data_IF_374552683977
#
_entry.id   IF_374552683977
#
_cell.length_a   1.000
_cell.length_b   1.000
_cell.length_c   1.000
_cell.angle_alpha   90.00
_cell.angle_beta   90.00
_cell.angle_gamma   90.00
#
_symmetry.space_group_name_H-M   'P 1'
#
loop_
_entity.id
_entity.type
_entity.pdbx_description
1 polymer ?
#
# COMPACT_ATOMS: atom_id res chain seq x y z
N UNK A 1 -20.86 0.58 8.11
CA UNK A 1 -19.82 1.04 7.04
C UNK A 1 -21.03 1.37 5.36
N UNK A 2 -21.79 0.38 5.08
CA UNK A 2 -22.96 0.16 3.96
C UNK A 2 -23.73 1.48 4.10
N UNK A 3 -24.45 1.61 5.28
CA UNK A 3 -25.79 2.45 5.76
C UNK A 3 -25.09 4.11 5.63
N UNK A 4 -23.77 4.27 5.68
CA UNK A 4 -23.22 5.88 5.64
C UNK A 4 -22.12 6.05 4.74
N UNK A 5 -22.38 7.03 3.53
CA UNK A 5 -21.56 7.23 3.23
C UNK A 5 -20.50 7.96 3.14
N UNK A 6 -19.16 7.81 2.26
CA UNK A 6 -18.05 8.44 3.06
C UNK A 6 -17.31 7.68 4.19
N UNK A 7 -17.84 6.60 5.01
CA UNK A 7 -17.18 5.63 5.93
C UNK A 7 -16.39 4.90 5.22
N UNK A 8 -14.94 5.56 5.94
CA UNK A 8 -13.67 4.45 6.19
C UNK A 8 -13.71 3.88 7.11
N UNK A 9 -13.54 2.18 7.39
CA UNK A 9 -13.40 1.30 8.20
C UNK A 9 -12.35 1.48 8.60
N UNK A 10 -12.15 1.47 9.77
CA UNK A 10 -10.31 1.43 10.99
C UNK A 10 -10.36 0.32 11.87
N UNK A 11 -9.36 -0.41 11.22
CA UNK A 11 -9.19 -1.24 12.45
C UNK A 11 -7.74 -2.01 12.64
N UNK A 12 -7.00 -2.60 14.00
CA UNK A 12 -5.99 -3.38 13.55
C UNK A 12 -6.42 -5.00 13.33
N UNK A 13 -5.14 -5.36 13.14
CA UNK A 13 -4.80 -7.06 12.86
C UNK A 13 -4.35 -7.77 13.90
N UNK A 14 -4.53 -8.99 14.77
CA UNK A 14 -4.32 -9.33 15.52
C UNK A 14 -3.14 -9.75 15.81
N UNK A 15 -2.70 -8.70 17.20
CA UNK A 15 -1.46 -8.83 17.65
C UNK A 15 -1.24 -9.53 18.83
N UNK A 16 -1.65 -10.47 19.46
CA UNK A 16 -1.65 -10.47 20.97
C UNK A 16 -1.89 -12.26 20.88
N UNK A 17 -2.66 -12.75 20.07
CA UNK A 17 -3.27 -14.33 20.48
C UNK A 17 -3.00 -15.32 19.21
N UNK A 18 -1.52 -15.11 18.40
CA UNK A 18 -1.18 -16.06 17.56
C UNK A 18 -1.39 -17.37 17.38
N UNK A 19 -2.16 -16.72 16.10
CA UNK A 19 -2.34 -18.37 14.77
C UNK A 19 -1.04 -17.15 13.78
N UNK A 20 -0.01 -17.80 13.39
CA UNK A 20 1.20 -17.42 12.61
C UNK A 20 0.09 -17.21 11.19
N UNK A 21 -0.62 -18.43 11.05
CA UNK A 21 -1.52 -17.78 9.46
C UNK A 21 -2.31 -16.98 9.40
N UNK A 22 -3.07 -16.55 10.60
CA UNK A 22 -4.29 -15.62 10.63
C UNK A 22 -3.78 -14.17 10.41
N UNK A 23 -3.35 -14.02 9.62
CA UNK A 23 -2.53 -12.55 9.35
C UNK A 23 -3.68 -11.33 9.18
N UNK A 24 -4.73 -11.13 8.86
CA UNK A 24 -5.81 -10.26 9.09
C UNK A 24 -6.73 -10.72 10.57
N UNK A 25 -6.99 -11.57 10.54
CA UNK A 25 -8.09 -12.68 11.43
C UNK A 25 -9.27 -12.23 10.70
N UNK A 26 -10.20 -13.10 11.16
CA UNK A 26 -11.56 -13.37 10.34
C UNK A 26 -12.15 -12.02 10.09
N UNK A 27 -12.50 -11.34 11.01
CA UNK A 27 -13.66 -9.93 11.14
C UNK A 27 -12.77 -9.28 9.74
N UNK A 28 -11.17 -8.75 9.94
CA UNK A 28 -11.14 -8.34 9.50
C UNK A 28 -10.83 -8.22 7.67
N UNK A 29 -10.35 -9.42 7.48
CA UNK A 29 -10.50 -10.60 6.50
C UNK A 29 -11.94 -10.57 5.68
N UNK A 30 -13.14 -10.43 6.48
CA UNK A 30 -14.26 -10.26 6.20
C UNK A 30 -14.90 -8.79 6.02
N UNK A 31 -14.54 -8.10 6.65
CA UNK A 31 -14.40 -6.56 6.34
C UNK A 31 -13.77 -5.87 5.31
N UNK A 32 -12.42 -5.99 4.73
CA UNK A 32 -11.83 -5.92 3.52
C UNK A 32 -12.60 -6.65 2.30
N UNK A 33 -12.87 -8.15 2.46
CA UNK A 33 -13.59 -8.98 1.64
C UNK A 33 -15.29 -8.13 1.02
N UNK A 34 -15.96 -8.19 2.18
CA UNK A 34 -17.43 -7.14 1.80
C UNK A 34 -17.40 -6.13 1.37
N UNK A 35 -16.81 -5.16 1.96
CA UNK A 35 -16.79 -3.68 1.93
C UNK A 35 -16.18 -3.49 0.58
N UNK A 36 -17.04 -2.35 0.19
CA UNK A 36 -16.88 -1.56 -1.25
C UNK A 36 -16.12 -0.02 -1.37
N UNK A 37 -15.74 0.03 0.39
CA UNK A 37 -15.48 1.12 1.02
C UNK A 37 -14.56 1.30 1.08
N UNK A 38 -13.17 2.34 1.79
CA UNK A 38 -11.66 1.79 1.85
C UNK A 38 -11.65 1.24 3.52
N UNK A 39 -10.57 0.23 3.47
CA UNK A 39 -10.14 -0.05 4.82
C UNK A 39 -8.81 0.47 5.62
N UNK A 40 -8.92 1.15 6.44
CA UNK A 40 -7.72 1.30 7.44
C UNK A 40 -7.23 0.44 8.05
N UNK A 41 -6.40 -0.80 7.52
CA UNK A 41 -5.66 -2.07 8.53
C UNK A 41 -3.96 -1.32 9.32
N UNK A 42 -4.17 -1.20 10.79
CA UNK A 42 -2.68 -1.49 10.80
C UNK A 42 -2.27 -3.05 12.10
N UNK A 43 -1.07 -3.38 11.71
CA UNK A 43 -0.73 -4.89 12.23
C UNK A 43 0.19 -3.64 13.56
N UNK A 44 -0.30 -3.90 14.91
CA UNK A 44 0.34 -3.22 15.89
C UNK A 44 1.61 -4.24 16.59
N UNK A 45 2.85 -3.86 16.01
CA UNK A 45 3.89 -4.77 16.35
C UNK A 45 4.65 -4.57 18.04
N UNK A 46 4.84 -5.36 18.35
CA UNK A 46 5.48 -5.56 19.94
C UNK A 46 5.16 -4.79 20.96
N UNK A 47 5.73 -5.02 22.06
CA UNK A 47 5.30 -3.75 23.17
C UNK A 47 5.69 -2.25 23.00
N UNK A 48 4.33 -1.66 22.83
CA UNK A 48 4.76 0.03 22.99
C UNK A 48 5.46 0.39 23.75
N UNK A 49 6.68 0.86 23.61
CA UNK A 49 7.73 1.34 24.08
C UNK A 49 7.96 2.88 24.27
N UNK A 50 6.89 3.13 23.72
CA UNK A 50 7.02 4.69 23.50
C UNK A 50 5.14 5.27 24.00
N UNK A 51 4.73 6.19 23.95
CA UNK A 51 3.35 7.27 24.53
C UNK A 51 2.19 6.90 23.83
N UNK A 52 1.28 6.51 24.24
CA UNK A 52 0.07 6.98 22.88
C UNK A 52 -0.27 8.30 22.45
N UNK A 53 1.21 8.79 22.01
CA UNK A 53 1.15 10.37 21.22
C UNK A 53 0.59 9.61 19.55
N UNK A 54 -0.56 10.56 19.47
CA UNK A 54 -0.60 10.52 17.88
C UNK A 54 0.67 10.80 16.50
N UNK A 55 0.95 9.46 15.64
CA UNK A 55 1.69 9.10 15.01
C UNK A 55 1.51 10.83 14.05
N UNK A 56 1.91 11.17 13.38
CA UNK A 56 1.88 12.49 12.33
C UNK A 56 2.00 11.72 10.97
N UNK A 57 1.22 11.16 10.09
CA UNK A 57 1.63 10.84 8.65
C UNK A 57 2.35 11.76 8.02
N UNK A 58 3.55 11.79 7.30
CA UNK A 58 4.24 12.93 6.68
C UNK A 58 4.60 12.31 4.77
N UNK A 59 4.22 11.52 4.73
CA UNK A 59 4.25 10.43 3.81
C UNK A 59 3.08 9.58 3.57
N UNK A 60 2.76 9.60 2.28
CA UNK A 60 1.57 8.74 2.04
C UNK A 60 2.21 7.77 0.77
N UNK A 61 2.55 6.88 0.69
CA UNK A 61 3.34 5.86 -0.28
C UNK A 61 2.73 4.90 -1.22
N UNK A 62 2.34 5.10 -2.17
CA UNK A 62 1.61 4.40 -3.69
C UNK A 62 2.59 3.87 -4.35
N UNK A 63 2.86 2.10 -3.89
CA UNK A 63 3.23 1.00 -4.75
C UNK A 63 2.13 0.87 -6.33
N UNK A 64 3.00 0.89 -7.30
CA UNK A 64 2.57 0.29 -8.81
C UNK A 64 3.63 -0.41 -9.32
N UNK A 65 2.44 -1.21 -10.09
CA UNK A 65 3.32 -2.27 -11.22
C UNK A 65 3.12 -2.24 -12.13
N UNK A 66 2.21 -0.76 -13.00
CA UNK A 66 2.14 -1.05 -13.96
C UNK A 66 0.48 -1.77 -14.48
N UNK A 67 -0.10 -2.64 -13.28
CA UNK A 67 -1.28 -3.10 -13.92
C UNK A 67 -2.37 -1.70 -13.11
N UNK A 68 -3.21 -1.76 -13.98
CA UNK A 68 -4.61 -0.65 -14.11
C UNK A 68 -5.11 -1.11 -12.56
N UNK A 69 -4.97 -2.29 -12.00
CA UNK A 69 -5.23 -2.01 -10.61
C UNK A 69 -4.83 -1.47 -9.38
N UNK A 70 -2.89 -1.55 -9.07
CA UNK A 70 -2.80 -0.57 -8.25
C UNK A 70 -2.65 0.86 -8.69
N UNK A 71 -2.74 1.48 -10.03
CA UNK A 71 -2.74 2.69 -10.81
C UNK A 71 -4.53 3.15 -10.17
N UNK A 72 -5.68 2.58 -9.98
CA UNK A 72 -6.75 2.63 -9.46
C UNK A 72 -6.43 3.65 -8.24
N UNK A 73 -5.52 2.99 -7.28
CA UNK A 73 -5.32 3.87 -5.98
C UNK A 73 -4.80 5.27 -5.93
N UNK A 74 -4.64 5.70 -6.90
CA UNK A 74 -3.80 7.07 -7.51
C UNK A 74 -4.21 7.62 -7.05
N UNK A 75 -6.27 7.88 -7.68
CA UNK A 75 -7.27 9.01 -7.06
C UNK A 75 -6.90 9.32 -5.27
N UNK A 76 -7.15 8.39 -4.48
CA UNK A 76 -7.52 8.07 -3.12
C UNK A 76 -6.06 8.46 -2.71
N UNK A 77 -5.12 7.98 -3.61
CA UNK A 77 -3.31 8.33 -2.95
C UNK A 77 -3.08 10.06 -2.59
N UNK A 78 -3.56 10.60 -3.63
CA UNK A 78 -3.23 11.92 -4.12
C UNK A 78 -4.42 12.60 -3.04
N UNK A 79 -5.43 12.11 -2.65
CA UNK A 79 -6.72 12.57 -1.50
C UNK A 79 -6.37 12.72 -0.44
N UNK A 80 -5.35 11.21 -0.05
CA UNK A 80 -4.84 11.57 1.56
C UNK A 80 -3.87 11.71 1.81
N UNK A 81 -3.14 12.17 0.88
CA UNK A 81 -1.40 13.13 0.50
C UNK A 81 -2.09 14.64 0.85
N UNK A 82 -3.21 14.89 0.34
CA UNK A 82 -3.57 16.15 0.31
C UNK A 82 -4.23 16.32 1.27
N UNK A 83 -5.25 15.66 1.99
CA UNK A 83 -5.87 15.41 3.29
C UNK A 83 -5.33 15.51 4.59
N UNK A 84 -3.73 14.82 4.70
CA UNK A 84 -2.97 14.69 5.79
C UNK A 84 -1.69 15.62 5.49
N UNK A 85 -1.70 16.79 4.77
CA UNK A 85 -0.32 17.76 4.26
C UNK A 85 0.44 16.72 3.89
N UNK A 86 0.65 15.52 3.55
CA UNK A 86 2.02 14.88 3.69
C UNK A 86 2.29 14.49 1.96
N UNK A 87 3.31 14.38 1.90
CA UNK A 87 4.19 14.11 0.54
C UNK A 87 4.04 13.05 0.12
N UNK A 88 3.62 12.76 -1.00
CA UNK A 88 2.95 11.47 -2.19
C UNK A 88 4.68 10.54 -2.64
N UNK A 89 4.87 9.62 -2.23
CA UNK A 89 5.96 8.52 -2.62
C UNK A 89 5.37 7.46 -3.60
N UNK A 90 5.15 7.93 -5.01
CA UNK A 90 5.07 6.53 -5.83
C UNK A 90 6.43 5.46 -5.68
N UNK A 91 6.15 4.39 -5.68
CA UNK A 91 6.50 3.53 -5.76
C UNK A 91 6.71 2.04 -6.87
N UNK A 92 7.92 2.13 -7.59
CA UNK A 92 7.17 0.53 -7.96
C UNK A 92 8.91 -0.34 -7.54
N UNK A 93 8.38 -2.25 -7.36
CA UNK A 93 9.43 -2.87 -6.92
C UNK A 93 9.84 -3.61 -8.42
N UNK A 94 10.95 -3.31 -8.51
CA UNK A 94 11.04 -4.27 -10.06
C UNK A 94 11.77 -5.76 -9.57
N UNK A 95 10.90 -6.90 -9.54
CA UNK A 95 11.18 -8.00 -9.45
C UNK A 95 12.57 -8.76 -10.14
N UNK A 96 13.28 -9.59 -9.62
CA UNK A 96 14.19 -10.38 -10.64
C UNK A 96 13.20 -11.61 -11.06
N UNK A 97 12.53 -11.89 -10.69
CA UNK A 97 11.43 -13.15 -11.48
C UNK A 97 10.16 -12.64 -12.61
N UNK A 98 10.33 -11.01 -12.53
CA UNK A 98 9.64 -10.58 -13.78
C UNK A 98 10.51 -10.31 -14.82
N UNK A 99 10.05 -11.76 -15.96
CA UNK A 99 10.93 -11.88 -17.09
C UNK A 99 10.75 -10.34 -18.00
N UNK A 100 12.27 -9.92 -17.95
CA UNK A 100 12.38 -8.72 -18.64
C UNK A 100 11.77 -9.00 -20.24
N UNK A 101 10.94 -7.98 -20.67
CA UNK A 101 10.53 -7.98 -21.52
C UNK A 101 12.10 -8.04 -22.90
N UNK A 102 12.21 -8.90 -23.77
CA UNK A 102 13.31 -8.83 -24.69
C UNK A 102 13.79 -7.67 -25.33
N UNK A 103 12.34 -6.71 -25.52
CA UNK A 103 12.08 -6.10 -27.08
C UNK A 103 12.36 -4.51 -26.12
N UNK A 104 12.49 -4.56 -24.77
CA UNK A 104 12.64 -3.48 -24.28
C UNK A 104 13.55 -2.91 -23.83
N UNK A 105 14.76 -2.18 -23.67
CA UNK A 105 15.75 -2.37 -23.04
C UNK A 105 16.07 -1.59 -21.86
N UNK A 106 16.55 -2.79 -20.37
CA UNK A 106 16.84 -2.61 -19.41
C UNK A 106 17.85 -1.68 -19.36
N UNK A 107 16.85 -0.37 -19.49
CA UNK A 107 18.07 1.22 -19.12
C UNK A 107 17.18 1.69 -17.94
N UNK A 108 18.13 1.86 -16.66
CA UNK A 108 17.68 2.62 -15.60
C UNK A 108 16.76 3.76 -15.63
N UNK A 109 16.86 4.53 -17.21
CA UNK A 109 16.54 5.92 -17.24
C UNK A 109 14.71 5.45 -17.79
N UNK A 110 14.45 4.24 -18.43
CA UNK A 110 13.37 3.88 -18.82
C UNK A 110 12.06 3.45 -17.34
N UNK A 111 13.20 2.67 -16.65
CA UNK A 111 12.23 1.94 -15.44
C UNK A 111 11.58 3.31 -15.01
N UNK A 112 12.43 4.18 -14.69
CA UNK A 112 12.47 5.15 -13.69
C UNK A 112 11.16 6.33 -14.10
N UNK A 113 11.28 5.88 -15.64
CA UNK A 113 10.41 6.94 -16.45
C UNK A 113 9.08 6.87 -16.27
N UNK A 114 8.58 5.66 -15.99
CA UNK A 114 7.40 5.08 -15.84
C UNK A 114 6.75 5.87 -14.24
N UNK A 115 7.42 5.24 -13.21
CA UNK A 115 7.19 5.98 -11.88
C UNK A 115 6.91 7.88 -11.87
N UNK A 116 8.08 8.12 -12.33
CA UNK A 116 8.93 9.33 -13.00
C UNK A 116 7.33 10.25 -12.75
N UNK A 117 6.62 9.80 -14.22
CA UNK A 117 5.82 10.44 -14.77
C UNK A 117 4.26 10.53 -14.12
N UNK A 118 3.84 9.36 -13.29
CA UNK A 118 3.10 8.95 -12.35
C UNK A 118 3.09 10.16 -11.49
N UNK A 119 4.25 10.10 -10.46
CA UNK A 119 4.58 11.02 -9.36
C UNK A 119 4.17 12.64 -9.24
N UNK A 120 4.76 12.99 -11.13
CA UNK A 120 4.70 14.57 -11.74
C UNK A 120 2.91 14.57 -11.94
N UNK A 121 2.51 14.02 -12.58
CA UNK A 121 1.28 14.31 -12.26
C UNK A 121 -0.06 14.30 -11.63
N UNK A 122 0.41 13.10 -10.40
CA UNK A 122 -0.19 12.94 -8.87
C UNK A 122 0.04 14.46 -8.33
N UNK A 123 1.44 14.56 -8.49
CA UNK A 123 1.97 15.82 -7.72
C UNK A 123 1.00 17.25 -8.46
N UNK A 124 1.07 17.68 -9.34
CA UNK A 124 0.10 18.42 -10.14
C UNK A 124 -0.98 18.28 -10.02
N UNK A 125 -1.59 17.14 -9.99
CA UNK A 125 -3.31 16.81 -9.72
C UNK A 125 -3.68 17.21 -8.89
N UNK A 126 -3.33 17.14 -7.69
CA UNK A 126 -3.54 17.12 -6.09
C UNK A 126 -3.11 18.04 -5.64
N UNK A 127 -1.70 19.40 -5.94
CA UNK A 127 -1.41 19.89 -5.46
C UNK A 127 -0.67 19.47 -4.39
N UNK A 128 0.50 18.37 -4.23
CA UNK A 128 1.36 18.06 -3.63
C UNK A 128 2.85 17.89 -3.57
N UNK A 129 3.43 17.65 -2.69
CA UNK A 129 4.56 17.13 -2.97
C UNK A 129 4.84 16.09 -3.46
N UNK A 130 5.13 15.10 -4.57
CA UNK A 130 5.02 14.19 -5.06
C UNK A 130 6.47 13.67 -5.47
N UNK A 131 6.61 12.91 -5.15
CA UNK A 131 8.52 11.90 -5.31
C UNK A 131 8.16 10.58 -6.14
N UNK A 132 9.36 9.91 -6.45
CA UNK A 132 8.85 8.70 -7.33
C UNK A 132 10.51 7.65 -6.31
N UNK A 133 10.69 6.34 -6.13
CA UNK A 133 11.33 5.59 -6.20
C UNK A 133 11.02 4.03 -6.57
N UNK A 134 12.09 3.65 -7.34
CA UNK A 134 12.22 2.52 -7.91
C UNK A 134 13.14 1.50 -6.77
N UNK A 135 12.81 0.63 -5.95
CA UNK A 135 12.89 -0.47 -5.40
C UNK A 135 13.08 -2.09 -6.18
N UNK A 136 14.27 -2.86 -6.22
CA UNK A 136 14.55 -4.03 -6.41
C UNK A 136 14.61 -5.12 -5.45
N UNK A 137 14.26 -6.10 -6.07
CA UNK A 137 13.64 -7.68 -4.95
C UNK A 137 12.45 -8.28 -5.19
N UNK A 138 12.07 -8.97 -4.43
CA UNK A 138 10.89 -9.56 -4.36
C UNK A 138 10.22 -8.15 -3.02
N UNK A 139 8.68 -7.89 -3.91
CA UNK A 139 7.81 -6.61 -3.50
C UNK A 139 7.79 -6.32 -2.21
N UNK A 140 7.42 -7.59 -1.19
CA UNK A 140 7.14 -7.34 0.49
C UNK A 140 8.41 -7.14 0.92
N UNK A 141 9.42 -7.66 0.61
CA UNK A 141 10.68 -7.68 1.23
C UNK A 141 11.41 -6.61 0.83
N UNK A 142 11.38 -5.41 -0.13
CA UNK A 142 12.02 -4.49 -0.93
C UNK A 142 10.99 -3.48 -0.39
N UNK A 143 9.63 -3.36 -0.16
CA UNK A 143 8.97 -2.62 0.37
C UNK A 143 8.71 -2.34 2.22
N UNK A 144 9.17 -3.78 2.80
CA UNK A 144 8.90 -3.90 4.20
C UNK A 144 10.08 -2.60 4.52
N UNK A 145 11.59 -3.48 3.98
CA UNK A 145 12.72 -2.92 4.54
C UNK A 145 12.69 -1.37 3.64
N UNK A 146 12.63 -0.81 2.87
CA UNK A 146 12.40 0.62 2.10
C UNK A 146 11.26 0.92 3.58
N UNK A 147 10.28 0.91 3.90
CA UNK A 147 9.96 1.47 5.04
C UNK A 147 10.77 1.41 6.56
N UNK A 148 11.02 0.13 6.64
CA UNK A 148 12.14 -0.12 8.03
C UNK A 148 11.29 0.41 9.20
N UNK A 149 12.11 1.15 10.01
CA UNK A 149 11.04 1.65 11.45
C UNK A 149 10.30 2.64 11.46
N UNK A 150 10.16 3.50 10.31
CA UNK A 150 9.44 5.02 10.12
C UNK A 150 8.30 4.75 9.95
N UNK A 151 7.94 5.69 10.44
CA UNK A 151 5.99 5.28 11.60
C UNK A 151 5.38 6.50 10.76
N UNK A 152 5.94 7.18 9.89
CA UNK A 152 5.22 8.21 9.18
C UNK A 152 5.02 8.53 7.90
N UNK A 153 4.70 6.97 7.90
CA UNK A 153 4.23 6.16 6.24
C UNK A 153 2.58 5.75 6.56
N UNK A 154 1.71 6.11 5.63
CA UNK A 154 0.71 5.43 5.47
C UNK A 154 1.09 4.82 3.92
N UNK A 155 0.58 3.40 3.27
CA UNK A 155 0.59 2.65 2.24
C UNK A 155 -0.36 2.84 2.41
N UNK A 156 -1.17 3.04 0.40
CA UNK A 156 -2.28 3.24 -0.04
C UNK A 156 -2.11 2.45 -1.11
N UNK A 157 -2.42 1.34 -1.44
CA UNK A 157 -2.71 0.39 -2.20
C UNK A 157 -3.91 -0.41 -2.63
N UNK A 158 -4.70 -1.13 -3.65
CA UNK A 158 -5.52 -1.80 -4.27
C UNK A 158 -4.93 -3.44 -3.32
N UNK A 159 -5.91 -3.95 -3.32
CA UNK A 159 -6.20 -5.54 -2.86
C UNK A 159 -6.53 -6.10 -4.31
N UNK A 160 -5.75 -6.69 -4.83
CA UNK A 160 -5.61 -7.97 -5.93
C UNK A 160 -4.81 -7.11 -7.46
N UNK A 161 -4.47 -8.78 -8.02
CA UNK A 161 -4.03 -8.59 -9.40
C UNK A 161 -4.82 -9.80 -10.11
N UNK A 162 -3.54 -9.92 -11.51
CA UNK A 162 -4.24 -10.62 -12.40
C UNK A 162 -4.50 -12.17 -12.64
N UNK A 163 -5.11 -12.78 -11.82
CA UNK A 163 -5.59 -13.89 -11.60
C UNK A 163 -6.92 -14.45 -10.81
N UNK A 164 -7.91 -14.46 -11.22
CA UNK A 164 -9.09 -14.58 -10.51
C UNK A 164 -9.70 -16.24 -10.88
N UNK A 165 -9.70 -16.32 -9.38
CA UNK A 165 -10.57 -17.46 -9.11
C UNK A 165 -10.64 -17.30 -7.71
N UNK A 166 -12.13 -17.20 -7.83
CA UNK A 166 -13.08 -17.69 -6.62
C UNK A 166 -12.59 -17.31 -4.87
N UNK A 167 -13.37 -16.54 -3.92
CA UNK A 167 -13.40 -16.27 -2.61
C UNK A 167 -11.90 -15.60 -2.17
N UNK A 168 -12.37 -13.87 -1.84
CA UNK A 168 -11.75 -13.15 -1.60
C UNK A 168 -10.28 -13.17 -0.68
N UNK A 169 -9.41 -13.22 -1.20
CA UNK A 169 -7.89 -13.25 -0.56
C UNK A 169 -7.21 -12.52 -0.85
N UNK A 170 -6.81 -11.72 0.73
CA UNK A 170 -5.76 -11.03 0.16
C UNK A 170 -4.80 -11.14 -0.66
N UNK A 171 -4.18 -9.63 -1.33
CA UNK A 171 -3.27 -10.15 -2.13
C UNK A 171 -2.10 -10.58 -1.66
N UNK A 172 -1.12 -11.26 -2.26
CA UNK A 172 -0.15 -11.68 -1.65
C UNK A 172 0.83 -10.87 -1.17
N UNK A 173 1.02 -9.83 -2.24
CA UNK A 173 2.18 -8.48 -1.49
C UNK A 173 1.21 -7.64 -0.46
N UNK A 174 -0.30 -7.52 -0.30
CA UNK A 174 -0.71 -6.57 0.83
C UNK A 174 -0.91 -7.31 2.19
N UNK A 175 -0.99 -9.06 1.62
CA UNK A 175 -0.86 -9.75 3.03
C UNK A 175 0.50 -10.11 3.82
N UNK A 176 1.87 -9.88 2.58
CA UNK A 176 3.28 -9.90 2.77
C UNK A 176 3.10 -8.35 3.71
N UNK A 177 2.98 -7.66 2.99
CA UNK A 177 3.02 -5.85 3.61
C UNK A 177 2.48 -5.79 5.18
N UNK A 178 1.52 -6.18 5.41
CA UNK A 178 0.87 -6.15 6.35
C UNK A 178 1.51 -7.32 7.50
N UNK A 179 2.19 -8.39 7.69
CA UNK A 179 3.30 -9.14 8.12
C UNK A 179 4.38 -8.46 8.54
N UNK A 180 4.58 -7.38 7.43
CA UNK A 180 6.20 -7.70 7.83
C UNK A 180 6.60 -6.26 7.91
N UNK A 181 5.82 -5.14 6.92
CA UNK A 181 5.52 -3.75 6.87
C UNK A 181 5.01 -3.08 8.67
N UNK A 182 5.86 -2.03 8.94
CA UNK A 182 5.65 -0.95 10.36
C UNK A 182 4.95 -0.21 9.75
N UNK A 183 3.63 -0.02 9.10
CA UNK A 183 2.90 0.99 8.56
C UNK A 183 1.49 1.00 8.32
N UNK A 184 0.94 1.45 8.41
CA UNK A 184 -0.66 1.43 8.71
C UNK A 184 -1.08 1.79 6.99
N UNK A 185 -1.81 0.87 6.46
CA UNK A 185 -2.05 0.63 5.21
C UNK A 185 -3.69 1.12 5.01
N UNK A 186 -4.02 1.84 3.97
CA UNK A 186 -5.17 2.19 3.20
C UNK A 186 -5.59 1.20 2.29
N UNK A 187 -6.03 0.16 2.12
CA UNK A 187 -6.82 -1.23 1.37
C UNK A 187 -8.26 -0.58 0.71
N UNK A 188 -8.36 -1.17 -0.56
CA UNK A 188 -9.70 -1.42 -1.15
C UNK A 188 -9.66 -2.41 -2.52
N UNK A 189 -10.75 -2.88 -2.13
CA UNK A 189 -11.30 -4.26 -2.97
C UNK A 189 -11.44 -3.35 -4.47
N UNK A 190 -11.30 -3.56 -5.72
CA UNK A 190 -12.19 -2.75 -6.76
C UNK A 190 -13.33 -3.44 -6.88
#
# INVERSE_FOLDING_TARGET
AARVRGTLVAMTTHGRSGLAEAILGSVAHDVVRTGHNPVLVYRPHGRQQGGHEPIQINTVMLPIDGSGHSEWMEQQAGEWARALKARLLVVQVISPEARPDPNVPANDALESSYVRSHAVDLGRRFGVEANWEVLHGDPVEAMASFIGERRDILVVMATRGRSALQAAVLGSVTAGLLREGNAPMVVRVP
#
